data_IF_716083275373
#
_entry.id   IF_716083275373
#
_cell.length_a   1.000
_cell.length_b   1.000
_cell.length_c   1.000
_cell.angle_alpha   90.00
_cell.angle_beta   90.00
_cell.angle_gamma   90.00
#
_symmetry.space_group_name_H-M   'P 1'
#
loop_
_entity.id
_entity.type
_entity.pdbx_description
1 polymer ?
#
# COMPACT_ATOMS: atom_id res chain seq x y z
N UNK A 1 9.91 -23.08 18.62
CA UNK A 1 10.17 -22.75 17.71
C UNK A 1 10.75 -21.84 17.13
N UNK A 2 11.63 -21.80 16.54
CA UNK A 2 12.83 -20.37 16.34
C UNK A 2 12.70 -19.19 15.52
N UNK A 3 12.64 -18.30 16.09
CA UNK A 3 13.14 -16.96 15.44
C UNK A 3 13.37 -17.58 14.39
N UNK A 4 13.32 -17.89 13.03
CA UNK A 4 13.91 -18.00 11.60
C UNK A 4 14.07 -16.65 11.28
N UNK A 5 15.28 -16.25 10.58
CA UNK A 5 15.63 -15.22 9.68
C UNK A 5 14.50 -14.75 9.06
N UNK A 6 13.51 -13.36 9.44
CA UNK A 6 13.15 -12.18 8.84
C UNK A 6 13.35 -11.89 7.88
N UNK A 7 14.34 -12.10 7.16
CA UNK A 7 15.27 -10.71 6.02
C UNK A 7 14.42 -9.97 5.95
N UNK A 8 14.37 -8.76 6.76
CA UNK A 8 13.76 -7.43 6.72
C UNK A 8 14.42 -6.99 4.91
N UNK A 9 13.32 -6.99 4.33
CA UNK A 9 13.06 -6.64 2.97
C UNK A 9 12.26 -4.58 3.05
N UNK A 10 13.76 -4.35 2.56
CA UNK A 10 13.48 -2.83 2.45
C UNK A 10 12.85 -2.39 0.88
N UNK A 11 11.80 -1.41 1.51
CA UNK A 11 10.81 -1.23 0.55
C UNK A 11 11.32 0.06 -0.45
N UNK A 12 12.02 -0.08 -1.62
CA UNK A 12 12.20 0.77 -2.89
C UNK A 12 11.81 1.96 -2.87
N UNK A 13 10.36 2.15 -2.29
CA UNK A 13 9.78 3.29 -2.05
C UNK A 13 9.82 4.30 -0.60
N UNK A 14 10.04 3.99 -0.11
CA UNK A 14 9.78 3.82 1.37
C UNK A 14 10.37 6.00 1.66
N UNK A 15 11.17 6.61 0.92
CA UNK A 15 11.39 7.52 1.24
C UNK A 15 10.95 8.47 0.44
N UNK A 16 9.66 7.75 -0.21
CA UNK A 16 8.62 9.28 -0.92
C UNK A 16 7.17 8.53 -0.55
N UNK A 17 7.03 7.33 -0.28
CA UNK A 17 5.46 6.62 -0.38
C UNK A 17 5.13 6.69 1.07
N UNK A 18 4.44 7.92 1.29
CA UNK A 18 3.55 7.98 2.28
C UNK A 18 2.34 6.64 2.93
N UNK A 19 2.27 6.01 2.20
CA UNK A 19 0.84 5.33 2.18
C UNK A 19 1.81 3.99 3.54
N UNK A 20 2.47 3.98 4.00
CA UNK A 20 2.76 3.07 5.14
C UNK A 20 4.23 3.39 6.10
N UNK A 21 4.85 2.66 6.97
CA UNK A 21 5.65 3.18 7.78
C UNK A 21 6.60 1.77 7.90
N UNK A 22 6.99 1.23 6.61
CA UNK A 22 7.28 -0.13 6.59
C UNK A 22 8.79 0.34 6.10
N UNK A 23 10.00 -0.38 6.39
CA UNK A 23 10.94 0.15 5.46
C UNK A 23 11.74 1.16 6.32
N UNK A 24 11.40 1.85 7.49
CA UNK A 24 11.92 2.74 8.36
C UNK A 24 12.80 2.46 9.62
N UNK A 25 11.60 1.28 9.90
CA UNK A 25 11.85 0.57 11.27
C UNK A 25 11.87 -0.83 10.85
N UNK A 26 12.41 -1.69 12.07
CA UNK A 26 12.70 -3.00 12.30
C UNK A 26 10.95 -3.23 12.76
N UNK A 27 9.82 -4.71 12.37
CA UNK A 27 8.82 -4.67 12.31
C UNK A 27 8.66 -4.51 14.14
N UNK A 28 9.70 -5.56 14.77
CA UNK A 28 9.59 -5.50 16.30
C UNK A 28 9.71 -4.01 17.39
N UNK A 29 10.52 -3.07 16.00
CA UNK A 29 10.25 -1.44 16.92
C UNK A 29 9.17 -1.11 16.52
N UNK A 30 8.19 -1.09 15.22
CA UNK A 30 6.95 -0.81 15.31
C UNK A 30 6.24 -1.26 15.70
N UNK A 31 6.38 -2.63 16.67
CA UNK A 31 5.12 -3.04 17.31
C UNK A 31 5.30 -2.70 18.91
N UNK A 32 7.03 -2.13 18.95
CA UNK A 32 7.26 -1.61 20.41
C UNK A 32 6.51 -0.18 20.35
N UNK A 33 6.75 0.62 19.53
CA UNK A 33 6.10 1.95 19.10
C UNK A 33 4.30 2.16 19.13
N UNK A 34 4.08 0.97 18.90
CA UNK A 34 2.07 0.70 18.90
C UNK A 34 2.32 0.48 20.27
N UNK A 35 3.09 -0.14 21.25
CA UNK A 35 2.60 -0.88 22.10
C UNK A 35 2.64 0.68 23.31
N UNK A 36 3.97 1.71 23.38
CA UNK A 36 4.14 3.10 23.74
C UNK A 36 3.13 3.68 23.58
N UNK A 37 2.38 4.01 22.26
CA UNK A 37 1.35 4.76 21.90
C UNK A 37 0.05 4.32 22.96
N UNK A 38 0.19 3.62 22.90
CA UNK A 38 -1.00 2.71 23.83
C UNK A 38 -1.05 2.73 25.55
N UNK A 39 0.30 2.81 25.90
CA UNK A 39 0.56 2.58 27.07
C UNK A 39 -0.03 4.60 27.06
N UNK A 40 0.57 5.88 26.31
CA UNK A 40 0.96 6.75 26.26
C UNK A 40 -0.72 7.55 26.95
N UNK A 41 -1.80 7.38 26.04
CA UNK A 41 -2.99 7.01 25.74
C UNK A 41 -4.13 7.02 27.26
N UNK A 42 -3.62 5.52 27.20
CA UNK A 42 -4.28 4.76 28.30
C UNK A 42 -3.64 4.16 29.19
N UNK A 43 -2.36 4.17 29.60
CA UNK A 43 -1.89 3.82 30.90
C UNK A 43 -2.59 4.31 32.44
N UNK A 44 -2.54 5.71 32.31
CA UNK A 44 -2.89 5.87 33.49
C UNK A 44 -4.55 4.95 33.87
N UNK A 45 -5.48 4.76 33.25
CA UNK A 45 -6.52 4.29 33.34
C UNK A 45 -6.30 2.36 33.21
N UNK A 46 -5.15 1.90 32.61
CA UNK A 46 -5.15 0.51 32.99
C UNK A 46 -4.11 0.08 33.74
N UNK A 47 -4.80 -0.74 34.42
CA UNK A 47 -3.30 -1.79 35.27
C UNK A 47 -2.50 -2.45 34.64
N UNK A 48 -3.04 -3.21 33.45
CA UNK A 48 -1.94 -3.58 32.80
C UNK A 48 -2.34 -3.66 30.75
N UNK A 49 -1.09 -3.38 30.47
CA UNK A 49 -1.51 -3.62 28.92
C UNK A 49 -0.35 -4.48 28.36
N UNK A 50 -1.07 -5.62 27.70
CA UNK A 50 -0.20 -6.60 27.29
C UNK A 50 0.52 -6.17 25.77
N UNK A 51 1.61 -6.89 25.23
CA UNK A 51 2.12 -6.51 24.02
C UNK A 51 1.38 -6.68 23.20
N UNK A 52 1.73 -6.34 22.19
CA UNK A 52 1.05 -5.90 20.63
C UNK A 52 1.03 -7.13 19.91
N UNK A 53 -0.12 -8.02 19.65
CA UNK A 53 0.00 -9.02 18.80
C UNK A 53 0.50 -9.00 17.25
N UNK A 54 1.33 -8.99 17.17
CA UNK A 54 2.28 -9.10 15.67
C UNK A 54 1.85 -10.24 14.58
N UNK A 55 1.83 -10.10 13.95
CA UNK A 55 1.80 -10.97 12.51
C UNK A 55 3.17 -11.73 12.29
N UNK A 56 2.63 -12.89 12.29
CA UNK A 56 4.62 -13.74 12.00
C UNK A 56 5.29 -13.40 10.43
N UNK A 57 3.92 -12.99 9.25
CA UNK A 57 4.78 -12.39 8.52
C UNK A 57 3.83 -11.46 8.08
N UNK A 58 4.62 -9.76 8.45
CA UNK A 58 3.76 -8.80 8.12
C UNK A 58 4.20 -8.29 6.85
N UNK A 59 4.12 -8.78 5.41
CA UNK A 59 4.16 -8.48 4.15
C UNK A 59 2.59 -9.19 3.80
N UNK A 60 2.40 -8.58 2.26
CA UNK A 60 1.32 -9.03 1.43
C UNK A 60 -0.07 -9.22 2.52
N UNK A 61 -0.31 -8.18 3.38
CA UNK A 61 -1.53 -8.47 3.86
C UNK A 61 -2.38 -7.53 3.68
N UNK A 62 -2.33 -6.23 2.91
CA UNK A 62 -3.50 -5.70 2.53
C UNK A 62 -4.24 -5.78 1.36
N UNK A 63 -5.66 -6.46 1.67
CA UNK A 63 -6.68 -6.91 0.92
C UNK A 63 -7.58 -5.73 -0.39
N UNK A 64 -6.78 -4.32 0.72
CA UNK A 64 -7.96 -3.64 -0.06
C UNK A 64 -6.86 -2.60 -0.59
N UNK A 65 -6.54 -2.25 -1.65
CA UNK A 65 -5.48 -1.52 -2.40
C UNK A 65 -6.28 -0.75 -3.54
N UNK A 66 -5.86 0.55 -3.28
CA UNK A 66 -6.48 1.67 -3.92
C UNK A 66 -4.86 2.10 -5.09
N UNK A 67 -5.17 2.26 -5.72
CA UNK A 67 -3.85 3.07 -6.66
C UNK A 67 -4.49 4.18 -7.37
N UNK A 68 -3.62 5.21 -8.08
CA UNK A 68 -4.16 6.09 -8.76
C UNK A 68 -3.16 6.26 -10.20
N UNK A 69 -4.07 5.93 -11.13
CA UNK A 69 -3.56 6.08 -12.80
C UNK A 69 -2.29 7.62 -13.27
N UNK A 70 -2.00 7.63 -13.57
CA UNK A 70 -0.43 8.23 -14.39
C UNK A 70 -0.09 8.51 -15.25
N UNK A 71 0.53 9.28 -15.83
CA UNK A 71 1.60 9.19 -16.97
C UNK A 71 2.48 10.19 -16.76
N UNK A 72 3.91 9.09 -16.82
CA UNK A 72 5.01 10.09 -16.97
C UNK A 72 5.86 9.58 -17.91
N UNK A 73 6.28 10.93 -18.63
CA UNK A 73 6.36 10.77 -20.25
C UNK A 73 5.28 10.02 -20.96
N UNK A 74 5.40 9.06 -21.65
CA UNK A 74 4.64 8.48 -22.63
C UNK A 74 3.87 7.30 -21.97
N UNK A 75 4.29 6.58 -20.84
CA UNK A 75 4.20 5.46 -19.81
C UNK A 75 2.97 5.74 -18.92
N UNK A 76 1.97 5.23 -19.04
CA UNK A 76 0.57 4.81 -18.08
C UNK A 76 1.63 4.41 -17.07
N UNK A 77 1.25 5.11 -15.86
CA UNK A 77 2.00 4.17 -14.47
C UNK A 77 0.62 4.06 -13.43
N UNK A 78 0.61 3.28 -12.55
CA UNK A 78 -0.18 3.04 -11.64
C UNK A 78 0.45 3.16 -10.19
N UNK A 79 0.43 4.08 -9.20
CA UNK A 79 0.93 4.07 -7.76
C UNK A 79 -0.19 5.13 -6.98
N UNK A 80 0.93 5.36 -5.85
CA UNK A 80 0.16 6.38 -4.86
C UNK A 80 0.76 7.88 -4.95
N UNK A 81 0.32 8.46 -4.52
CA UNK A 81 0.86 10.24 -4.34
C UNK A 81 1.89 10.47 -3.44
N UNK A 82 2.60 11.33 -3.45
CA UNK A 82 4.14 11.49 -2.45
C UNK A 82 3.15 12.55 -1.69
N UNK A 83 3.59 12.46 -0.82
CA UNK A 83 2.78 12.69 0.54
C UNK A 83 2.69 14.15 0.43
N UNK A 84 1.53 14.55 0.71
CA UNK A 84 1.28 16.23 0.64
C UNK A 84 1.24 17.06 -0.87
N UNK A 85 1.38 16.35 -2.08
CA UNK A 85 1.37 16.38 -3.37
C UNK A 85 0.30 15.82 -4.29
N UNK A 86 0.07 16.29 -5.68
CA UNK A 86 -0.55 15.23 -6.80
C UNK A 86 0.77 14.34 -7.78
N UNK A 87 2.22 14.64 -7.37
CA UNK A 87 3.41 13.89 -7.56
C UNK A 87 2.96 12.30 -7.67
N UNK A 88 2.92 11.17 -8.75
CA UNK A 88 2.90 10.17 -9.02
C UNK A 88 3.78 9.07 -8.60
N UNK A 89 3.90 8.64 -7.73
CA UNK A 89 5.04 7.47 -7.44
C UNK A 89 4.53 6.00 -8.10
N UNK A 90 4.95 5.83 -9.17
CA UNK A 90 4.86 4.56 -9.50
C UNK A 90 5.17 3.12 -8.52
N UNK A 91 4.30 2.49 -8.16
CA UNK A 91 4.75 1.21 -7.06
C UNK A 91 4.36 0.03 -7.88
N UNK A 92 5.07 -0.61 -8.40
CA UNK A 92 4.56 -1.92 -9.01
C UNK A 92 4.69 -3.06 -8.20
N UNK A 93 5.79 -3.02 -7.44
CA UNK A 93 5.69 -4.12 -6.26
C UNK A 93 5.62 -3.33 -4.85
N UNK A 94 4.66 -3.59 -3.82
CA UNK A 94 4.54 -3.25 -2.64
C UNK A 94 4.03 -4.29 -1.82
N UNK A 95 5.63 -4.02 -0.75
CA UNK A 95 5.95 -5.22 0.18
C UNK A 95 4.71 -5.64 1.21
N UNK A 96 3.71 -4.43 1.19
CA UNK A 96 2.42 -5.16 2.06
C UNK A 96 0.71 -5.22 1.15
N UNK A 97 0.72 -4.92 -0.09
CA UNK A 97 -0.47 -5.51 -1.04
C UNK A 97 -0.87 -6.80 -1.36
N UNK A 98 -1.25 -7.10 -1.12
CA UNK A 98 -2.11 -8.56 -1.90
C UNK A 98 -1.43 -8.64 -3.36
N UNK A 99 -0.49 -9.62 -3.62
CA UNK A 99 0.32 -9.91 -4.69
C UNK A 99 -0.77 -9.73 -6.54
N UNK A 100 -1.63 -10.32 -5.74
CA UNK A 100 -3.15 -10.53 -6.85
C UNK A 100 -3.57 -9.11 -7.01
N UNK A 101 -3.59 -8.38 -6.23
CA UNK A 101 -4.05 -6.98 -6.85
C UNK A 101 -3.19 -6.04 -7.27
N UNK A 102 -2.02 -6.18 -6.62
CA UNK A 102 -0.95 -5.56 -7.61
C UNK A 102 -0.67 -6.01 -8.91
N UNK A 103 -0.72 -7.26 -9.06
CA UNK A 103 -0.65 -8.57 -10.14
C UNK A 103 -1.93 -7.27 -11.39
N UNK A 104 -3.06 -7.42 -11.00
CA UNK A 104 -4.75 -6.70 -11.12
C UNK A 104 -3.98 -5.36 -11.86
N UNK A 105 -3.66 -4.22 -10.82
CA UNK A 105 -3.48 -2.76 -10.99
C UNK A 105 -2.22 -2.46 -12.07
N UNK A 106 -1.32 -3.23 -12.36
CA UNK A 106 -0.42 -3.51 -13.49
C UNK A 106 -0.87 -3.89 -14.72
N UNK A 107 -1.67 -5.39 -14.62
CA UNK A 107 -2.38 -5.32 -15.85
C UNK A 107 -3.41 -4.53 -16.22
N UNK A 108 -3.81 -3.71 -15.35
CA UNK A 108 -5.46 -2.68 -16.09
C UNK A 108 -4.31 -1.42 -16.42
N UNK A 109 -3.23 -1.22 -15.91
CA UNK A 109 -2.35 -0.39 -16.45
C UNK A 109 -1.44 -0.23 -17.96
N UNK A 110 -1.66 -1.28 -18.11
CA UNK A 110 -0.89 -1.66 -19.33
C UNK A 110 -2.14 -1.58 -20.39
N UNK A 111 -3.05 -2.42 -20.14
CA UNK A 111 -4.66 -1.79 -21.07
C UNK A 111 -5.40 -1.06 -21.31
N UNK A 112 -4.80 0.04 -20.10
CA UNK A 112 -5.23 1.85 -20.54
C UNK A 112 -3.85 2.15 -21.54
N UNK A 113 -2.71 1.55 -21.08
CA UNK A 113 -1.66 2.49 -22.57
C UNK A 113 -1.97 1.34 -24.15
N UNK A 114 -2.56 0.10 -23.97
CA UNK A 114 -2.37 -0.46 -25.04
C UNK A 114 -3.75 -0.28 -25.55
N UNK A 115 -4.87 0.51 -24.96
CA UNK A 115 -6.15 1.29 -25.69
C UNK A 115 -5.82 2.86 -25.66
N UNK A 116 -4.74 3.40 -25.42
CA UNK A 116 -5.03 5.02 -25.38
C UNK A 116 -6.05 5.38 -24.81
N UNK A 117 -6.28 4.83 -23.55
CA UNK A 117 -7.17 5.52 -23.23
C UNK A 117 -6.67 6.65 -22.12
N UNK A 118 -7.48 7.66 -22.00
CA UNK A 118 -6.89 8.71 -21.68
C UNK A 118 -6.86 8.99 -19.88
N UNK A 119 -5.68 9.26 -19.69
CA UNK A 119 -5.70 9.30 -17.59
C UNK A 119 -6.06 10.29 -17.18
N UNK A 120 -6.99 10.35 -16.28
CA UNK A 120 -7.13 11.93 -15.41
C UNK A 120 -6.16 12.56 -15.01
N UNK A 121 -5.82 13.38 -15.20
CA UNK A 121 -5.11 14.73 -15.04
C UNK A 121 -6.03 15.90 -14.01
N UNK A 122 -5.12 15.48 -12.61
CA UNK A 122 -5.77 16.39 -11.39
C UNK A 122 -5.82 18.21 -11.83
N UNK A 123 -5.18 18.55 -12.48
CA UNK A 123 -4.84 20.06 -12.43
C UNK A 123 -5.13 20.60 -13.38
N UNK A 124 -5.87 19.78 -14.67
CA UNK A 124 -6.79 20.13 -15.75
C UNK A 124 -7.87 20.01 -15.82
N UNK A 125 -8.82 18.72 -14.43
CA UNK A 125 -9.71 18.35 -14.46
C UNK A 125 -10.05 17.19 -15.87
N UNK A 126 -9.32 16.59 -16.39
CA UNK A 126 -9.77 16.07 -17.78
C UNK A 126 -9.02 14.64 -17.66
N UNK A 127 -9.70 13.59 -18.66
CA UNK A 127 -9.14 12.74 -18.33
C UNK A 127 -10.39 11.70 -18.11
N UNK A 128 -10.03 10.10 -18.20
CA UNK A 128 -11.18 9.42 -18.07
C UNK A 128 -10.90 8.40 -17.42
N UNK A 129 -9.63 8.04 -17.01
CA UNK A 129 -9.02 6.90 -16.24
C UNK A 129 -8.61 7.48 -14.90
N UNK A 130 -9.18 7.49 -13.88
CA UNK A 130 -8.55 8.10 -12.68
C UNK A 130 -7.54 7.63 -11.50
N UNK A 131 -8.74 6.28 -10.83
CA UNK A 131 -8.03 5.19 -9.96
C UNK A 131 -8.74 3.88 -10.33
N UNK A 132 -8.03 3.36 -9.69
CA UNK A 132 -8.35 1.42 -9.38
C UNK A 132 -8.46 1.18 -7.93
N UNK A 133 -9.38 0.83 -7.71
CA UNK A 133 -9.71 0.09 -5.98
C UNK A 133 -9.65 -1.41 -6.64
N UNK A 134 -8.55 -2.30 -6.02
CA UNK A 134 -8.74 -3.83 -5.95
C UNK A 134 -9.06 -4.09 -4.26
N UNK A 135 -10.02 -5.20 -4.24
CA UNK A 135 -10.29 -5.79 -2.90
C UNK A 135 -10.73 -7.27 -3.11
N UNK A 136 -9.57 -7.93 -2.12
CA UNK A 136 -9.95 -9.79 -2.24
C UNK A 136 -10.35 -9.69 -0.69
N UNK A 137 -11.40 -10.93 -1.17
CA UNK A 137 -11.96 -11.44 0.49
C UNK A 137 -11.02 -12.40 1.12
N UNK A 138 -10.69 -12.25 1.43
CA UNK A 138 -9.87 -13.03 2.38
C UNK A 138 -10.27 -14.93 2.37
N UNK A 139 -11.42 -14.96 3.11
CA UNK A 139 -12.14 -16.27 2.88
C UNK A 139 -12.26 -16.75 1.60
N UNK A 140 -13.50 -16.15 0.59
CA UNK A 140 -14.12 -16.34 0.04
C UNK A 140 -12.74 -16.49 -1.73
N UNK A 141 -12.05 -15.75 -1.68
CA UNK A 141 -10.76 -15.53 -2.66
C UNK A 141 -11.34 -14.81 -3.92
N UNK A 142 -12.64 -14.37 -3.42
CA UNK A 142 -13.51 -13.34 -4.33
C UNK A 142 -12.28 -11.83 -4.72
N UNK A 143 -12.81 -11.06 -5.61
CA UNK A 143 -11.84 -10.53 -6.28
C UNK A 143 -12.58 -9.36 -6.75
N UNK A 144 -12.82 -7.83 -6.46
CA UNK A 144 -13.65 -6.48 -7.05
C UNK A 144 -12.54 -5.86 -7.40
N UNK A 145 -13.09 -5.47 -8.67
CA UNK A 145 -12.15 -4.19 -9.02
C UNK A 145 -12.93 -3.53 -9.59
N UNK A 146 -12.86 -2.07 -9.08
CA UNK A 146 -13.77 -0.66 -9.05
C UNK A 146 -12.75 0.06 -10.11
N UNK A 147 -13.21 0.88 -11.01
CA UNK A 147 -12.52 1.52 -12.48
C UNK A 147 -13.16 2.28 -12.22
N UNK A 148 -12.50 3.70 -11.75
CA UNK A 148 -13.17 5.47 -11.79
C UNK A 148 -12.41 6.33 -12.33
#
# INVERSE_FOLDING_TARGET
MGKADRELQTCPYVAKCGACHIGEKSYEEALAEKKAQVVTHIGKYCGKINDVAGMYYPYHYRNKVHAVFGRIKDEVVAGTYEEGTHTIIPVSDCLIEDTQASAIIRTVAGLIQSFRLWVYNEDTGRGLMRHILVRKGASTKQIMVVLV
#
